data_IF_840336389897
#
_entry.id   IF_840336389897
#
_cell.length_a   1.000
_cell.length_b   1.000
_cell.length_c   1.000
_cell.angle_alpha   90.00
_cell.angle_beta   90.00
_cell.angle_gamma   90.00
#
_symmetry.space_group_name_H-M   'P 1'
#
loop_
_entity.id
_entity.type
_entity.pdbx_description
1 polymer ?
#
# COMPACT_ATOMS: atom_id res chain seq x y z
N UNK A 1 -25.06 -3.68 16.05
CA UNK A 1 -25.28 -4.02 14.78
C UNK A 1 -26.36 -3.46 13.87
N UNK A 2 -25.58 -2.81 12.47
CA UNK A 2 -26.55 -1.85 12.11
C UNK A 2 -27.08 -2.67 11.02
N UNK A 3 -28.74 -2.21 10.93
CA UNK A 3 -29.15 -3.08 9.64
C UNK A 3 -28.77 -2.37 8.09
N UNK A 4 -29.00 -2.97 7.35
CA UNK A 4 -29.05 -2.31 6.00
C UNK A 4 -29.58 -2.31 4.79
N UNK A 5 -30.89 -1.96 4.27
CA UNK A 5 -31.94 -2.58 3.55
C UNK A 5 -31.19 -1.98 1.89
N UNK A 6 -31.21 -2.87 1.27
CA UNK A 6 -30.89 -2.70 0.10
C UNK A 6 -31.75 -3.06 -1.06
N UNK A 7 -32.32 -3.20 -2.12
CA UNK A 7 -33.34 -3.54 -3.25
C UNK A 7 -32.61 -4.58 -3.63
N UNK A 8 -31.48 -5.06 -3.79
CA UNK A 8 -30.62 -6.25 -4.01
C UNK A 8 -29.49 -6.24 -3.07
N UNK A 9 -28.76 -7.17 -3.13
CA UNK A 9 -27.21 -7.68 -2.21
C UNK A 9 -26.53 -8.53 -3.63
N UNK A 10 -25.05 -7.58 -3.72
CA UNK A 10 -24.27 -8.04 -4.78
C UNK A 10 -23.17 -8.34 -4.08
N UNK A 11 -22.06 -8.52 -4.93
CA UNK A 11 -20.85 -8.97 -4.36
C UNK A 11 -19.96 -7.38 -4.13
N UNK A 12 -20.08 -6.34 -4.51
CA UNK A 12 -19.71 -5.37 -4.51
C UNK A 12 -20.16 -4.88 -3.12
N UNK A 13 -21.56 -4.04 -3.67
CA UNK A 13 -22.53 -3.93 -2.13
C UNK A 13 -22.15 -4.38 -0.98
N UNK A 14 -21.90 -6.31 -1.08
CA UNK A 14 -21.04 -6.79 0.70
C UNK A 14 -19.98 -6.26 1.29
N UNK A 15 -19.18 -6.02 -0.26
CA UNK A 15 -17.91 -6.29 -0.37
C UNK A 15 -17.52 -4.38 0.38
N UNK A 16 -18.04 -3.34 0.04
CA UNK A 16 -17.54 -2.17 0.21
C UNK A 16 -18.07 -1.77 1.75
N UNK A 17 -19.64 -2.02 1.72
CA UNK A 17 -20.19 -2.25 3.06
C UNK A 17 -19.76 -3.16 4.60
N UNK A 18 -18.96 -3.84 4.12
CA UNK A 18 -18.36 -4.39 5.10
C UNK A 18 -16.85 -3.55 5.24
N UNK A 19 -15.65 -3.16 3.99
CA UNK A 19 -14.81 -2.12 4.17
C UNK A 19 -15.19 -1.30 4.94
N UNK A 20 -16.04 -0.20 4.77
CA UNK A 20 -16.39 0.65 5.39
C UNK A 20 -17.02 0.92 6.87
N UNK A 21 -17.87 -0.22 7.09
CA UNK A 21 -18.50 -0.06 8.63
C UNK A 21 -17.53 -1.32 9.36
N UNK A 22 -17.24 -2.15 8.87
CA UNK A 22 -16.75 -3.20 9.85
C UNK A 22 -15.28 -2.93 9.93
N UNK A 23 -14.70 -2.78 8.84
CA UNK A 23 -12.97 -2.26 8.81
C UNK A 23 -12.43 -0.61 9.00
N UNK A 24 -13.09 -0.23 8.66
CA UNK A 24 -12.67 1.53 9.04
C UNK A 24 -13.17 1.99 10.22
N UNK A 25 -14.69 1.69 10.53
CA UNK A 25 -15.44 2.23 11.50
C UNK A 25 -15.70 1.02 12.34
N UNK A 26 -15.26 -0.03 12.49
CA UNK A 26 -15.65 -1.04 13.73
C UNK A 26 -17.08 -1.56 14.02
N UNK A 27 -18.05 -1.41 13.02
CA UNK A 27 -19.51 -1.32 13.16
C UNK A 27 -19.88 -2.92 12.22
N UNK A 28 -20.46 -3.66 13.32
CA UNK A 28 -21.10 -4.92 12.70
C UNK A 28 -22.21 -4.49 11.92
N UNK A 29 -22.95 -4.89 10.50
CA UNK A 29 -23.34 -5.08 9.85
C UNK A 29 -24.12 -6.20 9.24
N UNK A 30 -25.32 -6.19 9.12
CA UNK A 30 -26.47 -7.10 8.28
C UNK A 30 -27.03 -6.57 7.46
N UNK A 31 -27.39 -7.44 6.09
CA UNK A 31 -28.27 -6.96 5.21
C UNK A 31 -29.21 -7.15 5.35
N UNK A 32 -30.45 -6.65 4.71
CA UNK A 32 -31.87 -7.33 4.03
C UNK A 32 -32.30 -6.47 3.04
N UNK A 33 -33.30 -7.49 1.62
CA UNK A 33 -33.84 -6.78 0.61
C UNK A 33 -35.30 -7.17 1.56
N UNK A 34 -35.68 -7.43 2.62
CA UNK A 34 -37.21 -7.60 3.07
C UNK A 34 -36.98 -6.09 3.62
N UNK A 35 -38.05 -5.14 3.23
CA UNK A 35 -39.10 -3.71 3.46
C UNK A 35 -39.26 -4.38 4.91
N UNK A 36 -40.04 -5.48 5.47
CA UNK A 36 -40.94 -6.02 6.73
C UNK A 36 -39.71 -6.03 7.69
N UNK A 37 -38.49 -6.56 7.27
CA UNK A 37 -37.31 -6.55 8.16
C UNK A 37 -36.84 -5.62 8.81
N UNK A 38 -36.69 -4.26 7.65
CA UNK A 38 -36.35 -3.16 8.25
C UNK A 38 -37.32 -2.45 8.76
N UNK A 39 -38.49 -2.53 8.84
CA UNK A 39 -39.60 -2.11 9.70
C UNK A 39 -39.79 -2.26 11.07
N UNK A 40 -39.46 -3.95 11.06
CA UNK A 40 -39.51 -4.70 12.58
C UNK A 40 -38.11 -3.87 13.36
N UNK A 41 -37.13 -3.72 12.28
CA UNK A 41 -35.90 -3.60 13.33
C UNK A 41 -35.87 -2.71 14.32
N UNK A 42 -35.50 -2.06 15.23
CA UNK A 42 -35.94 -1.66 16.56
C UNK A 42 -34.40 -0.48 16.24
N UNK A 43 -32.95 -1.19 15.90
CA UNK A 43 -31.77 -0.58 16.25
C UNK A 43 -31.48 0.02 15.12
N UNK A 44 -30.43 0.60 15.24
CA UNK A 44 -29.54 1.60 13.77
C UNK A 44 -30.32 1.18 12.67
N UNK A 45 -30.37 1.63 11.79
CA UNK A 45 -30.92 1.09 10.64
C UNK A 45 -30.75 2.36 9.51
N UNK A 46 -30.41 2.34 8.04
CA UNK A 46 -29.72 2.85 6.76
C UNK A 46 -30.79 2.18 5.68
N UNK A 47 -31.19 2.82 5.01
CA UNK A 47 -31.44 2.19 3.48
C UNK A 47 -30.22 2.42 2.24
N UNK A 48 -29.97 2.24 1.59
CA UNK A 48 -29.24 2.33 0.09
C UNK A 48 -29.92 1.93 -0.68
N UNK A 49 -30.57 2.33 -1.53
CA UNK A 49 -31.55 2.55 -2.71
C UNK A 49 -31.71 3.84 -3.33
N UNK A 50 -32.47 4.09 -4.49
CA UNK A 50 -32.58 5.02 -5.31
C UNK A 50 -34.10 6.13 -4.73
N UNK A 51 -34.77 5.21 -4.03
CA UNK A 51 -35.66 6.54 -3.11
C UNK A 51 -35.45 6.09 -1.45
N UNK A 52 -35.48 6.78 -0.62
CA UNK A 52 -36.24 6.47 0.71
C UNK A 52 -37.49 5.94 1.04
N UNK A 53 -37.23 4.97 2.37
CA UNK A 53 -39.00 4.31 2.35
C UNK A 53 -39.33 5.28 3.06
N UNK A 54 -38.72 5.81 3.91
CA UNK A 54 -39.67 6.89 5.13
C UNK A 54 -38.69 7.50 5.02
N UNK A 55 -38.87 7.74 6.75
CA UNK A 55 -37.59 9.57 7.05
C UNK A 55 -36.35 8.32 8.12
N UNK A 56 -36.08 7.67 7.34
CA UNK A 56 -35.09 7.15 7.79
C UNK A 56 -33.18 7.81 7.61
N UNK A 57 -32.36 7.46 7.56
CA UNK A 57 -30.85 7.72 7.20
C UNK A 57 -30.70 6.75 6.08
N UNK A 58 -31.01 7.71 5.21
CA UNK A 58 -31.27 7.19 3.73
C UNK A 58 -29.76 7.64 2.82
N UNK A 59 -29.36 7.02 1.99
CA UNK A 59 -27.90 7.19 1.29
C UNK A 59 -28.56 6.96 -0.24
N UNK A 60 -28.49 7.62 -0.52
CA UNK A 60 -28.89 7.43 -2.13
C UNK A 60 -28.08 6.70 -3.00
N UNK A 61 -28.70 5.87 -4.02
CA UNK A 61 -27.25 4.55 -4.86
C UNK A 61 -27.39 5.43 -5.88
N UNK A 62 -25.78 4.37 -6.27
CA UNK A 62 -25.54 4.86 -8.04
C UNK A 62 -26.15 3.49 -8.01
N UNK A 63 -25.59 2.93 -9.57
CA UNK A 63 -25.71 1.59 -10.33
C UNK A 63 -24.38 0.79 -9.69
N UNK A 64 -23.70 1.64 -9.66
CA UNK A 64 -22.29 1.19 -9.67
C UNK A 64 -22.14 -0.45 -8.76
N UNK A 65 -22.71 -0.49 -7.69
CA UNK A 65 -22.43 -1.55 -6.87
C UNK A 65 -23.70 -2.65 -7.04
N UNK A 66 -24.57 -2.76 -8.11
CA UNK A 66 -25.46 -3.41 -8.63
C UNK A 66 -25.03 -4.19 -10.18
N UNK A 67 -24.31 -2.95 -10.75
CA UNK A 67 -23.70 -3.51 -12.43
C UNK A 67 -22.82 -4.85 -12.21
N UNK A 68 -22.63 -5.32 -13.38
CA UNK A 68 -21.33 -6.39 -13.34
C UNK A 68 -20.82 -5.82 -14.68
N UNK A 69 -19.46 -5.68 -14.46
CA UNK A 69 -18.11 -5.67 -15.65
C UNK A 69 -17.74 -4.17 -15.56
N UNK A 70 -17.07 -3.70 -16.23
CA UNK A 70 -16.63 -2.93 -16.89
C UNK A 70 -17.20 -1.93 -17.34
N UNK A 71 -17.59 -0.62 -16.58
CA UNK A 71 -18.46 0.32 -18.00
C UNK A 71 -17.63 1.58 -17.59
N UNK A 72 -17.50 2.59 -19.11
CA UNK A 72 -16.87 3.84 -18.57
C UNK A 72 -17.72 4.51 -17.53
N UNK A 73 -17.49 5.75 -17.05
CA UNK A 73 -18.28 6.46 -15.94
C UNK A 73 -17.58 8.04 -15.98
N UNK A 74 -18.20 8.57 -15.76
CA UNK A 74 -18.30 9.96 -15.99
C UNK A 74 -18.40 10.62 -14.55
N UNK A 75 -17.39 11.57 -14.14
CA UNK A 75 -17.09 11.83 -12.96
C UNK A 75 -17.77 13.54 -12.91
N UNK A 76 -18.63 13.88 -11.98
CA UNK A 76 -19.06 15.17 -11.75
C UNK A 76 -18.00 15.42 -9.73
N UNK A 77 -16.95 16.13 -9.83
CA UNK A 77 -16.39 16.21 -8.47
C UNK A 77 -17.41 17.28 -7.57
N UNK A 78 -17.56 16.74 -6.07
CA UNK A 78 -18.18 17.99 -5.39
C UNK A 78 -17.22 17.90 -4.22
N UNK A 79 -17.48 18.25 -3.26
CA UNK A 79 -16.75 18.40 -1.71
C UNK A 79 -17.86 18.14 -1.06
N UNK A 80 -17.36 17.54 0.44
CA UNK A 80 -17.89 17.03 1.53
C UNK A 80 -16.91 17.67 2.87
N UNK A 81 -17.75 18.65 2.98
CA UNK A 81 -16.45 19.24 4.14
C UNK A 81 -14.92 19.73 3.97
N UNK A 82 -14.85 20.19 3.11
CA UNK A 82 -13.74 20.29 2.62
C UNK A 82 -12.50 18.91 1.64
N UNK A 83 -13.15 17.77 1.76
CA UNK A 83 -13.30 16.68 0.89
C UNK A 83 -13.52 16.71 -0.34
N UNK A 84 -12.85 16.35 -1.52
CA UNK A 84 -13.49 15.90 -2.96
C UNK A 84 -14.25 14.73 -2.59
N UNK A 85 -15.41 14.84 -3.46
CA UNK A 85 -16.48 13.68 -3.50
C UNK A 85 -16.71 13.80 -4.76
N UNK A 86 -17.06 12.58 -5.27
CA UNK A 86 -18.16 12.21 -6.67
C UNK A 86 -19.26 11.00 -6.41
N UNK A 87 -19.96 10.88 -7.36
CA UNK A 87 -21.25 10.40 -7.35
C UNK A 87 -22.02 11.32 -6.47
N UNK A 88 -22.52 12.60 -6.95
CA UNK A 88 -23.12 13.70 -6.55
C UNK A 88 -24.88 13.20 -6.22
N UNK A 89 -25.42 12.82 -4.85
CA UNK A 89 -26.67 12.72 -4.87
C UNK A 89 -27.59 14.00 -4.64
N UNK A 90 -28.87 13.66 -4.90
CA UNK A 90 -30.06 14.98 -4.52
C UNK A 90 -29.77 15.36 -3.34
N UNK A 91 -30.58 16.63 -2.99
CA UNK A 91 -31.33 17.30 -1.73
C UNK A 91 -32.04 16.20 -0.66
N UNK A 92 -32.63 14.66 -0.96
CA UNK A 92 -33.08 14.10 0.19
C UNK A 92 -32.52 12.74 0.15
N UNK A 93 -30.83 12.32 -0.32
CA UNK A 93 -29.94 11.78 0.66
C UNK A 93 -29.58 12.74 1.91
N UNK A 94 -28.99 12.13 3.22
CA UNK A 94 -28.78 12.21 4.20
C UNK A 94 -27.33 12.84 3.87
N UNK A 95 -26.60 12.11 2.89
CA UNK A 95 -25.22 12.25 2.32
C UNK A 95 -25.17 13.30 1.02
N UNK A 96 -24.03 14.13 0.57
CA UNK A 96 -24.46 14.77 -0.71
C UNK A 96 -23.77 14.15 -1.51
N UNK A 97 -23.34 13.00 -1.53
CA UNK A 97 -23.28 12.12 -2.47
C UNK A 97 -23.12 10.45 -1.90
N UNK A 98 -22.87 9.55 -3.09
CA UNK A 98 -22.64 7.93 -2.57
C UNK A 98 -21.21 7.68 -2.22
N UNK A 99 -20.97 7.93 -0.92
CA UNK A 99 -19.95 7.34 -0.47
C UNK A 99 -19.67 5.77 -0.49
N UNK A 100 -20.76 4.39 -0.66
CA UNK A 100 -20.46 3.33 -0.89
C UNK A 100 -19.72 3.33 -2.64
N UNK A 101 -20.42 3.64 -3.78
CA UNK A 101 -20.14 3.61 -4.82
C UNK A 101 -18.59 4.08 -5.04
N UNK A 102 -18.43 5.88 -4.19
CA UNK A 102 -16.91 5.99 -4.21
C UNK A 102 -15.83 5.63 -4.06
N UNK A 103 -16.29 4.80 -3.17
CA UNK A 103 -15.36 3.95 -2.06
C UNK A 103 -14.57 2.83 -2.66
N UNK A 104 -15.75 1.94 -3.76
CA UNK A 104 -15.91 0.86 -4.00
C UNK A 104 -14.64 1.43 -5.62
N UNK A 105 -15.42 2.25 -6.41
CA UNK A 105 -14.18 2.63 -7.34
C UNK A 105 -13.06 3.11 -6.97
N UNK A 106 -12.87 3.38 -5.86
CA UNK A 106 -11.03 4.00 -5.83
C UNK A 106 -10.49 2.42 -5.08
N UNK A 107 -11.04 1.77 -4.24
CA UNK A 107 -10.37 0.90 -3.61
C UNK A 107 -10.54 -0.13 -4.68
N UNK A 108 -11.47 -0.83 -5.19
CA UNK A 108 -11.13 -1.76 -6.47
C UNK A 108 -10.22 -1.67 -7.58
N UNK A 109 -9.80 0.14 -7.16
CA UNK A 109 -8.57 0.41 -8.76
C UNK A 109 -9.63 0.42 -9.51
N UNK A 110 -10.62 0.70 -9.64
CA UNK A 110 -11.85 0.55 -11.36
C UNK A 110 -10.83 1.33 -12.31
N UNK A 111 -10.27 2.53 -12.01
CA UNK A 111 -9.74 3.19 -12.81
C UNK A 111 -8.72 2.20 -13.85
N UNK A 112 -8.21 1.44 -13.01
CA UNK A 112 -7.25 0.62 -13.81
C UNK A 112 -7.60 -0.41 -14.35
N UNK A 113 -8.36 -0.66 -14.61
CA UNK A 113 -9.62 -2.11 -15.36
C UNK A 113 -9.93 -1.09 -16.43
N UNK A 114 -9.85 0.08 -16.88
CA UNK A 114 -10.56 0.80 -18.32
C UNK A 114 -9.18 1.00 -19.13
N UNK A 115 -8.97 1.56 -19.96
CA UNK A 115 -8.03 1.63 -21.09
C UNK A 115 -7.31 2.98 -20.39
N UNK A 116 -5.82 3.16 -20.12
CA UNK A 116 -4.87 3.95 -19.91
C UNK A 116 -3.69 3.33 -20.72
N UNK A 117 -2.91 4.17 -20.56
CA UNK A 117 -1.06 4.37 -20.84
C UNK A 117 -0.53 4.31 -19.72
N UNK A 118 -0.03 2.97 -20.09
CA UNK A 118 1.10 2.73 -18.88
C UNK A 118 1.87 3.31 -18.48
N UNK A 119 3.44 3.47 -17.58
CA UNK A 119 4.26 3.65 -17.82
C UNK A 119 5.62 2.82 -18.63
N UNK A 120 6.60 3.35 -18.52
CA UNK A 120 7.96 2.45 -19.39
C UNK A 120 8.01 1.21 -18.58
N UNK A 121 7.78 0.87 -17.29
CA UNK A 121 7.49 -0.55 -16.38
C UNK A 121 6.09 -1.15 -16.05
N UNK A 122 5.10 -0.31 -17.18
CA UNK A 122 3.94 -0.88 -17.30
C UNK A 122 2.89 -0.95 -16.28
N UNK A 123 2.92 0.28 -15.12
CA UNK A 123 2.26 0.93 -14.69
C UNK A 123 1.29 1.76 -14.78
N UNK A 124 0.36 1.42 -13.89
CA UNK A 124 -0.68 2.82 -14.06
C UNK A 124 0.09 3.93 -13.16
N UNK A 125 0.19 5.34 -14.22
CA UNK A 125 0.91 6.59 -13.70
C UNK A 125 -0.07 7.12 -12.65
N UNK A 126 0.39 7.90 -11.73
CA UNK A 126 -0.41 8.85 -10.90
C UNK A 126 -1.15 10.03 -11.32
N UNK A 127 -0.51 10.30 -12.20
CA UNK A 127 -1.17 11.04 -13.34
C UNK A 127 -2.46 11.02 -14.13
N UNK A 128 -2.98 9.46 -14.59
CA UNK A 128 -4.33 9.33 -15.01
C UNK A 128 -4.60 8.75 -13.94
N UNK A 129 -4.80 8.90 -12.65
CA UNK A 129 -5.74 8.63 -11.60
C UNK A 129 -6.46 9.65 -11.25
N UNK A 130 -8.27 9.34 -10.81
CA UNK A 130 -9.29 10.13 -10.51
C UNK A 130 -8.59 11.87 -9.28
N UNK A 131 -7.60 10.43 -8.55
CA UNK A 131 -6.92 11.24 -7.10
C UNK A 131 -5.87 12.66 -7.53
N UNK A 132 -4.89 12.34 -8.60
CA UNK A 132 -4.31 13.21 -8.79
C UNK A 132 -4.80 14.49 -9.84
N UNK A 133 -5.54 13.73 -10.60
CA UNK A 133 -6.39 15.33 -11.31
C UNK A 133 -6.91 15.85 -11.02
N UNK A 134 -7.27 15.71 -9.64
CA UNK A 134 -8.06 16.86 -8.71
C UNK A 134 -7.78 16.79 -6.99
N UNK A 135 -6.41 16.51 -6.85
CA UNK A 135 -5.69 16.73 -5.80
C UNK A 135 -6.10 16.79 -4.75
N UNK A 136 -6.32 15.22 -4.31
CA UNK A 136 -6.93 14.62 -3.29
C UNK A 136 -5.69 13.30 -3.23
N UNK A 137 -4.64 12.97 -3.97
CA UNK A 137 -3.94 12.18 -3.80
C UNK A 137 -3.14 11.71 -1.94
N UNK A 138 -2.63 13.12 -1.59
CA UNK A 138 -1.83 13.00 -0.68
C UNK A 138 -3.01 13.06 0.95
N UNK A 139 -4.64 12.49 0.87
CA UNK A 139 -5.38 12.24 1.72
C UNK A 139 -6.07 11.10 1.91
N UNK A 140 -6.25 10.23 2.72
CA UNK A 140 -6.99 8.72 2.80
C UNK A 140 -8.44 9.04 2.59
N UNK A 141 -8.90 9.79 1.43
CA UNK A 141 -10.14 10.11 0.82
C UNK A 141 -11.71 9.23 1.97
N UNK A 142 -11.43 7.99 1.10
CA UNK A 142 -12.41 6.73 1.74
C UNK A 142 -12.22 6.56 3.08
N UNK A 143 -11.00 6.72 4.25
CA UNK A 143 -11.27 6.55 5.44
C UNK A 143 -11.55 8.01 5.87
N UNK A 144 -11.48 9.32 5.27
CA UNK A 144 -12.11 10.17 5.98
C UNK A 144 -13.85 10.15 5.91
N UNK A 145 -14.29 10.08 4.24
CA UNK A 145 -15.38 9.74 4.02
C UNK A 145 -16.22 8.82 5.43
N UNK A 146 -15.51 7.68 5.67
CA UNK A 146 -16.15 6.55 6.64
C UNK A 146 -16.27 7.69 8.11
N UNK A 147 -15.51 8.15 8.45
CA UNK A 147 -15.15 8.66 9.52
C UNK A 147 -16.29 10.42 9.77
N UNK A 148 -17.12 10.56 8.42
CA UNK A 148 -17.35 11.77 8.32
C UNK A 148 -19.12 11.34 7.94
N UNK A 149 -19.21 9.88 7.43
CA UNK A 149 -20.57 9.26 7.51
C UNK A 149 -20.74 8.76 9.54
N UNK A 150 -19.84 8.29 10.03
CA UNK A 150 -19.78 7.93 11.12
C UNK A 150 -20.34 9.35 12.21
N UNK A 151 -19.96 10.20 12.22
CA UNK A 151 -20.54 11.62 12.61
C UNK A 151 -22.21 11.81 12.62
N UNK A 152 -22.45 11.28 10.98
CA UNK A 152 -24.07 11.86 10.47
C UNK A 152 -24.69 10.39 11.30
N UNK A 153 -24.01 9.47 11.12
CA UNK A 153 -24.70 8.38 12.03
C UNK A 153 -25.07 8.36 13.42
N UNK A 154 -24.09 8.94 13.95
CA UNK A 154 -23.93 9.43 15.58
C UNK A 154 -24.43 10.29 16.04
N UNK A 155 -25.07 11.06 15.12
CA UNK A 155 -26.27 12.27 15.42
C UNK A 155 -27.73 11.64 15.28
N UNK A 156 -27.86 10.62 14.44
CA UNK A 156 -29.43 10.04 14.24
C UNK A 156 -28.99 8.87 15.30
N UNK A 157 -28.08 8.43 15.68
CA UNK A 157 -28.35 6.93 16.11
C UNK A 157 -27.00 7.02 17.28
N UNK A 158 -27.74 8.01 18.74
CA UNK A 158 -26.42 8.15 19.60
C UNK A 158 -26.27 7.33 20.35
N UNK A 159 -26.70 5.92 20.74
CA UNK A 159 -26.53 5.01 21.55
C UNK A 159 -25.20 3.79 20.26
N UNK A 160 -24.95 4.42 18.91
CA UNK A 160 -24.71 3.36 18.64
C UNK A 160 -22.89 3.03 18.87
N UNK A 161 -22.98 1.84 19.45
CA UNK A 161 -21.66 1.07 19.52
C UNK A 161 -20.57 1.29 18.85
N UNK A 162 -19.29 1.39 18.36
CA UNK A 162 -18.74 1.21 17.86
C UNK A 162 -17.07 0.69 18.63
N UNK A 163 -16.54 -0.31 17.55
CA UNK A 163 -15.05 -0.41 18.09
C UNK A 163 -13.99 0.12 17.79
N UNK A 164 -13.37 0.79 18.62
CA UNK A 164 -12.33 1.23 18.27
C UNK A 164 -11.44 1.23 17.85
N UNK A 165 -10.82 1.56 16.60
CA UNK A 165 -8.92 1.43 16.31
C UNK A 165 -7.99 2.72 16.46
N UNK A 166 -6.74 2.34 17.08
CA UNK A 166 -5.98 3.14 16.65
C UNK A 166 -5.01 2.84 15.46
N UNK A 167 -4.69 4.34 15.36
CA UNK A 167 -3.22 4.63 14.56
C UNK A 167 -1.80 3.99 14.74
N UNK A 168 -2.04 3.45 13.26
CA UNK A 168 -0.49 2.26 13.85
C UNK A 168 0.79 2.86 12.39
N UNK A 169 2.00 2.74 12.40
CA UNK A 169 2.56 2.87 11.89
C UNK A 169 3.57 1.74 11.28
N UNK A 170 3.97 1.34 10.08
CA UNK A 170 4.72 0.09 9.75
C UNK A 170 5.67 0.80 8.79
N UNK A 171 7.26 0.69 8.89
CA UNK A 171 7.95 0.98 7.96
C UNK A 171 8.68 -0.32 7.20
N UNK A 172 8.78 -0.42 6.15
CA UNK A 172 9.47 -1.25 4.83
C UNK A 172 10.37 -0.98 4.81
N UNK A 173 11.45 -1.61 4.25
CA UNK A 173 12.99 -1.76 3.88
C UNK A 173 12.71 -2.51 2.81
N UNK A 174 12.99 -2.24 1.61
CA UNK A 174 13.11 -3.00 0.66
C UNK A 174 14.45 -2.89 -0.09
N UNK A 175 15.09 -3.89 0.31
CA UNK A 175 16.45 -4.66 0.08
C UNK A 175 16.69 -5.26 -1.95
N UNK A 176 16.29 -4.33 -2.55
CA UNK A 176 17.02 -4.67 -3.80
C UNK A 176 18.21 -5.23 -4.25
N UNK A 177 19.40 -4.32 -3.26
CA UNK A 177 20.57 -4.99 -3.43
C UNK A 177 21.38 -5.12 -1.91
N UNK A 178 21.40 -6.41 -1.21
CA UNK A 178 22.21 -5.80 -0.09
C UNK A 178 23.36 -5.60 -0.27
N UNK A 179 24.26 -5.66 -1.03
CA UNK A 179 25.81 -5.05 -0.82
C UNK A 179 25.95 -4.51 -2.73
N UNK A 180 26.41 -2.92 -2.06
CA UNK A 180 27.26 -2.19 -3.61
C UNK A 180 28.38 -3.28 -4.24
N UNK A 181 28.79 -3.37 -3.32
CA UNK A 181 30.20 -3.83 -3.84
C UNK A 181 30.79 -5.59 -3.39
N UNK A 182 30.72 -5.61 -1.80
CA UNK A 182 30.63 -6.90 -0.46
C UNK A 182 30.13 -8.32 -1.70
N UNK A 183 30.32 -8.83 -1.41
CA UNK A 183 29.92 -10.38 -1.80
C UNK A 183 29.14 -10.80 -3.31
N UNK A 184 29.43 -9.82 -4.17
CA UNK A 184 29.51 -9.41 -5.77
C UNK A 184 30.31 -10.97 -6.10
N UNK A 185 30.04 -11.60 -7.15
CA UNK A 185 30.69 -12.53 -8.13
C UNK A 185 31.85 -11.68 -8.37
N UNK A 186 33.57 -12.51 -8.88
CA UNK A 186 34.07 -12.22 -9.12
C UNK A 186 34.20 -11.39 -10.60
N UNK A 187 33.81 -11.78 -11.63
CA UNK A 187 33.88 -11.51 -12.75
C UNK A 187 32.70 -10.41 -12.92
N UNK A 188 31.74 -9.97 -12.27
CA UNK A 188 30.73 -8.46 -11.79
C UNK A 188 31.62 -7.41 -11.23
N UNK A 189 32.08 -8.05 -9.92
CA UNK A 189 33.63 -7.01 -9.75
C UNK A 189 34.75 -6.78 -10.44
N UNK A 190 34.39 -7.17 -10.83
CA UNK A 190 35.84 -6.68 -12.23
C UNK A 190 35.29 -5.77 -13.37
N UNK A 191 34.51 -6.39 -13.70
CA UNK A 191 33.77 -5.53 -14.74
C UNK A 191 33.00 -4.50 -14.16
N UNK A 192 32.71 -4.68 -13.26
CA UNK A 192 31.87 -2.37 -12.58
C UNK A 192 33.16 -1.60 -12.39
N UNK A 193 34.33 -2.50 -11.64
CA UNK A 193 36.18 -1.57 -11.85
C UNK A 193 36.10 -1.24 -13.43
N UNK A 194 36.06 -1.90 -14.20
CA UNK A 194 36.72 -1.20 -15.77
C UNK A 194 35.97 -0.23 -15.87
N UNK A 195 34.19 -0.33 -15.68
CA UNK A 195 33.26 0.51 -16.54
C UNK A 195 33.64 1.80 -15.20
N UNK A 196 34.22 1.65 -14.25
CA UNK A 196 33.79 2.90 -13.18
C UNK A 196 35.06 3.74 -13.78
N UNK A 197 36.15 2.77 -13.80
CA UNK A 197 37.54 3.63 -14.79
C UNK A 197 36.94 4.19 -15.87
N UNK A 198 36.73 3.66 -16.79
CA UNK A 198 36.02 3.93 -18.05
C UNK A 198 35.33 5.37 -18.30
N UNK A 199 34.65 5.33 -17.10
CA UNK A 199 33.57 6.26 -17.05
C UNK A 199 34.04 7.16 -16.06
N UNK A 200 35.16 7.31 -15.57
CA UNK A 200 36.14 8.17 -14.63
C UNK A 200 35.58 8.46 -13.49
N UNK A 201 34.89 7.57 -12.81
CA UNK A 201 34.17 7.64 -11.22
C UNK A 201 35.04 7.06 -10.59
N UNK A 202 36.25 7.96 -10.23
CA UNK A 202 37.41 7.68 -9.31
C UNK A 202 37.16 7.59 -8.06
N UNK A 203 35.77 8.09 -7.44
CA UNK A 203 35.57 7.91 -5.96
C UNK A 203 35.07 6.32 -5.60
N UNK A 204 34.32 5.91 -7.17
CA UNK A 204 33.34 4.77 -6.77
C UNK A 204 34.55 3.56 -6.58
N UNK A 205 35.80 4.09 -7.44
CA UNK A 205 36.84 3.20 -7.60
C UNK A 205 38.10 3.09 -6.34
N UNK A 206 38.26 3.49 -5.72
CA UNK A 206 38.34 4.15 -4.31
C UNK A 206 37.37 3.47 -3.05
N UNK A 207 36.05 3.52 -2.88
CA UNK A 207 35.08 2.85 -2.48
C UNK A 207 35.16 1.05 -2.38
N UNK A 208 35.09 0.84 -3.65
CA UNK A 208 35.21 -0.48 -3.98
C UNK A 208 36.35 -1.23 -3.30
N UNK A 209 37.76 -0.47 -3.54
CA UNK A 209 38.87 -1.48 -3.19
C UNK A 209 39.11 -1.44 -1.69
N UNK A 210 38.43 0.01 -1.02
CA UNK A 210 38.26 -0.28 0.29
C UNK A 210 37.17 -1.19 1.13
N UNK A 211 36.12 -1.48 0.40
CA UNK A 211 35.22 -2.59 0.51
C UNK A 211 36.13 -3.98 0.19
N UNK A 212 37.01 -3.78 -0.60
CA UNK A 212 37.42 -5.27 -0.71
C UNK A 212 38.19 -5.51 0.48
N UNK A 213 39.18 -4.85 1.11
CA UNK A 213 39.69 -5.10 1.95
C UNK A 213 38.98 -4.68 3.26
N UNK A 214 37.61 -4.30 3.62
CA UNK A 214 37.28 -4.69 4.46
C UNK A 214 35.27 -4.29 4.35
N UNK A 215 34.80 -5.25 4.06
CA UNK A 215 33.50 -5.48 3.44
C UNK A 215 32.50 -4.88 4.22
N UNK A 216 32.40 -4.79 5.58
CA UNK A 216 31.83 -4.13 6.41
C UNK A 216 31.82 -2.37 6.22
N UNK A 217 32.71 -1.80 5.10
CA UNK A 217 32.42 -0.68 4.75
C UNK A 217 31.53 -0.56 3.67
N UNK A 218 30.53 -1.88 3.47
CA UNK A 218 29.81 -1.27 2.10
C UNK A 218 28.96 -0.53 2.63
N UNK A 219 28.70 0.16 1.51
CA UNK A 219 27.37 1.39 1.68
C UNK A 219 26.18 0.61 1.93
N UNK A 220 25.56 0.01 1.30
CA UNK A 220 24.61 -1.07 1.71
C UNK A 220 24.23 -1.82 2.61
N UNK A 221 25.58 -2.51 3.45
CA UNK A 221 25.57 -2.84 4.43
C UNK A 221 24.84 -2.24 5.70
N UNK A 222 23.78 -1.39 5.99
CA UNK A 222 23.46 -0.35 7.19
C UNK A 222 22.12 -1.50 8.10
N UNK A 223 22.56 -2.75 7.85
CA UNK A 223 21.53 -3.49 8.47
C UNK A 223 21.54 -4.09 9.88
N UNK A 224 22.95 -3.63 10.71
CA UNK A 224 22.60 -3.06 11.92
C UNK A 224 22.06 -2.35 12.49
N UNK A 225 22.35 -0.97 12.35
CA UNK A 225 21.98 0.07 12.65
C UNK A 225 20.46 0.39 12.02
N UNK A 226 19.89 -0.19 11.22
CA UNK A 226 18.41 -0.46 11.02
C UNK A 226 17.73 -0.73 11.86
N UNK A 227 18.39 -2.16 12.50
CA UNK A 227 17.61 -3.07 13.20
C UNK A 227 17.98 -2.46 14.85
N UNK A 228 19.21 -2.03 14.92
CA UNK A 228 19.09 -0.92 16.06
C UNK A 228 17.88 0.58 16.15
N UNK A 229 17.84 1.07 15.37
CA UNK A 229 17.10 2.11 15.39
C UNK A 229 15.45 1.43 15.69
N UNK A 230 15.25 0.18 14.59
CA UNK A 230 13.95 -0.29 14.95
C UNK A 230 14.02 -0.42 16.78
N UNK A 231 14.55 -1.60 16.81
CA UNK A 231 14.65 -1.45 18.43
C UNK A 231 14.60 -0.66 19.09
N UNK A 232 15.11 0.50 18.99
CA UNK A 232 15.28 1.81 20.14
C UNK A 232 14.01 2.67 20.12
N UNK A 233 13.23 2.49 19.50
CA UNK A 233 11.74 3.06 18.71
C UNK A 233 11.16 2.03 19.23
N UNK A 234 11.40 0.83 19.07
CA UNK A 234 9.88 -0.23 19.73
C UNK A 234 8.95 -0.05 18.06
N UNK A 235 9.62 0.18 16.78
CA UNK A 235 8.78 -0.38 15.39
C UNK A 235 9.13 -0.77 15.20
N UNK A 236 7.14 -1.54 14.50
CA UNK A 236 7.15 -2.58 13.67
C UNK A 236 7.99 -2.25 11.98
N UNK A 237 9.11 -3.26 11.67
CA UNK A 237 9.24 -2.83 10.52
C UNK A 237 9.53 -4.83 10.09
N UNK A 238 9.78 -3.56 8.16
CA UNK A 238 9.63 -5.49 7.48
C UNK A 238 10.72 -5.27 6.68
N UNK A 239 11.48 -6.65 6.48
CA UNK A 239 12.50 -5.93 5.36
C UNK A 239 12.17 -7.25 4.32
N UNK A 240 11.70 -6.33 3.01
CA UNK A 240 11.73 -7.14 1.79
C UNK A 240 12.86 -7.24 1.08
N UNK A 241 13.18 -8.48 1.12
CA UNK A 241 14.76 -9.42 0.46
C UNK A 241 14.42 -9.94 -0.87
N UNK A 242 14.57 -8.81 -1.94
CA UNK A 242 15.08 -9.75 -3.60
C UNK A 242 15.86 -10.72 -3.62
N UNK A 243 15.17 -11.98 -3.49
CA UNK A 243 15.74 -13.49 -3.53
C UNK A 243 16.03 -13.91 -5.03
N UNK A 244 16.33 -13.31 -5.67
CA UNK A 244 16.28 -14.05 -7.25
C UNK A 244 17.59 -14.12 -8.22
N UNK A 245 17.92 -14.85 -8.85
CA UNK A 245 19.05 -14.64 -9.82
C UNK A 245 19.51 -13.24 -10.45
N UNK A 246 20.81 -13.35 -10.75
CA UNK A 246 20.89 -11.92 -11.83
C UNK A 246 20.21 -12.39 -12.45
N UNK A 247 19.52 -10.63 -13.18
CA UNK A 247 19.17 -10.07 -14.56
C UNK A 247 19.73 -8.67 -14.78
N UNK A 248 18.44 -8.29 -16.02
CA UNK A 248 19.28 -7.22 -16.30
C UNK A 248 18.72 -6.19 -15.25
N UNK A 249 17.49 -6.50 -14.93
CA UNK A 249 17.37 -5.28 -13.68
C UNK A 249 17.28 -5.97 -12.41
N UNK A 250 17.30 -7.70 -12.12
CA UNK A 250 17.45 -8.05 -10.68
C UNK A 250 19.12 -8.13 -10.68
N UNK A 251 19.92 -7.37 -10.00
CA UNK A 251 21.02 -7.20 -9.56
C UNK A 251 21.47 -7.51 -7.86
N UNK A 252 20.68 -8.15 -7.17
CA UNK A 252 21.66 -8.52 -5.79
C UNK A 252 22.71 -9.32 -5.95
N UNK A 253 22.69 -9.44 -4.81
CA UNK A 253 23.90 -10.88 -4.60
C UNK A 253 23.06 -12.52 -4.63
N UNK A 254 23.76 -13.18 -5.12
CA UNK A 254 23.30 -14.56 -5.54
C UNK A 254 22.74 -15.09 -4.36
N UNK A 255 21.21 -16.08 -4.49
CA UNK A 255 20.59 -16.35 -3.46
C UNK A 255 21.51 -17.65 -3.02
N UNK A 256 22.49 -18.34 -3.86
CA UNK A 256 23.42 -19.21 -3.41
C UNK A 256 24.27 -18.93 -2.53
N UNK A 257 25.00 -17.52 -2.60
CA UNK A 257 25.77 -17.30 -1.32
C UNK A 257 25.95 -17.29 0.41
N UNK A 258 26.39 -18.21 0.49
CA UNK A 258 26.31 -18.18 2.12
C UNK A 258 26.59 -16.69 3.15
N UNK A 259 27.23 -15.98 2.49
CA UNK A 259 27.06 -14.78 3.79
C UNK A 259 25.97 -14.07 3.32
N UNK A 260 24.89 -14.00 2.06
CA UNK A 260 23.69 -13.55 1.81
C UNK A 260 22.94 -14.32 2.61
N UNK A 261 22.96 -15.46 2.64
CA UNK A 261 21.54 -16.30 3.47
C UNK A 261 22.09 -16.08 5.03
N UNK A 262 23.47 -16.02 5.43
CA UNK A 262 23.52 -15.53 6.83
C UNK A 262 22.81 -14.16 7.31
N UNK A 263 22.97 -13.31 6.20
CA UNK A 263 22.77 -11.49 6.35
C UNK A 263 21.09 -12.20 6.71
N UNK A 264 20.30 -12.45 5.88
CA UNK A 264 18.85 -12.60 5.70
C UNK A 264 18.29 -13.03 7.55
N UNK A 265 19.13 -14.60 7.55
CA UNK A 265 18.75 -15.27 8.87
C UNK A 265 18.76 -14.35 10.00
N UNK A 266 20.40 -13.54 10.15
CA UNK A 266 20.29 -12.47 11.37
C UNK A 266 19.57 -11.68 11.00
N UNK A 267 18.57 -10.75 10.18
CA UNK A 267 17.54 -10.03 9.88
C UNK A 267 16.40 -10.43 10.56
N UNK A 268 15.95 -11.67 10.41
CA UNK A 268 15.00 -12.57 10.67
C UNK A 268 14.86 -13.08 11.96
N UNK A 269 16.12 -12.51 12.76
CA UNK A 269 16.05 -13.03 13.78
C UNK A 269 16.06 -11.81 15.13
N UNK A 270 15.38 -10.58 14.51
CA UNK A 270 15.31 -9.39 14.71
C UNK A 270 13.88 -8.66 14.52
N UNK A 271 13.63 -8.97 13.35
CA UNK A 271 12.64 -8.56 12.30
C UNK A 271 11.81 -9.20 11.06
N UNK A 272 10.57 -8.92 10.93
CA UNK A 272 10.05 -9.50 9.64
C UNK A 272 10.64 -9.45 8.22
N UNK A 273 10.99 -11.12 8.04
CA UNK A 273 11.72 -11.09 6.26
C UNK A 273 10.09 -11.52 6.01
N UNK A 274 10.18 -10.96 4.40
CA UNK A 274 9.38 -10.65 3.27
C UNK A 274 9.80 -10.59 1.97
N UNK A 275 9.03 -11.72 0.93
CA UNK A 275 9.79 -11.21 -0.20
C UNK A 275 9.45 -10.12 -1.05
N UNK A 276 10.79 -9.77 -1.52
CA UNK A 276 10.63 -8.66 -2.51
C UNK A 276 10.88 -9.51 -3.96
N UNK A 277 9.80 -9.43 -4.86
CA UNK A 277 9.61 -10.66 -5.72
C UNK A 277 10.93 -10.01 -6.72
N UNK A 278 11.39 -10.15 -7.88
CA UNK A 278 11.98 -10.21 -9.03
C UNK A 278 11.56 -9.40 -10.07
N UNK A 279 11.85 -8.59 -10.73
CA UNK A 279 11.59 -8.07 -12.09
C UNK A 279 10.91 -9.12 -12.95
N UNK A 280 11.87 -10.07 -13.11
CA UNK A 280 11.66 -11.53 -13.74
C UNK A 280 10.48 -12.51 -13.49
N UNK A 281 10.04 -12.23 -12.26
CA UNK A 281 9.06 -13.20 -11.49
C UNK A 281 7.85 -12.33 -11.83
N UNK A 282 7.58 -11.61 -12.43
CA UNK A 282 6.24 -10.68 -12.46
C UNK A 282 5.44 -11.39 -13.42
N UNK A 283 5.64 -11.62 -14.53
CA UNK A 283 4.80 -12.63 -15.28
C UNK A 283 5.00 -14.08 -15.42
N UNK A 284 5.76 -14.52 -14.83
CA UNK A 284 6.31 -15.91 -13.97
C UNK A 284 6.05 -16.44 -13.16
N UNK A 285 4.84 -16.97 -12.80
CA UNK A 285 4.25 -17.78 -11.60
C UNK A 285 5.30 -18.82 -10.78
N UNK A 286 5.93 -19.47 -12.00
CA UNK A 286 6.61 -20.91 -11.42
C UNK A 286 8.06 -20.51 -10.64
N UNK A 287 8.47 -19.25 -11.14
CA UNK A 287 9.59 -18.40 -10.67
C UNK A 287 9.36 -17.77 -9.50
N UNK A 288 8.27 -17.40 -9.40
CA UNK A 288 7.31 -16.55 -8.10
C UNK A 288 7.44 -17.29 -6.69
N UNK A 289 7.28 -18.86 -7.53
CA UNK A 289 6.84 -19.55 -6.36
C UNK A 289 8.54 -20.51 -5.78
N UNK A 290 9.15 -20.54 -7.02
CA UNK A 290 10.77 -20.44 -6.54
C UNK A 290 11.10 -19.80 -5.56
N UNK A 291 11.34 -18.18 -5.62
CA UNK A 291 11.64 -17.21 -5.05
C UNK A 291 11.33 -17.59 -3.28
N UNK A 292 9.87 -17.24 -3.39
CA UNK A 292 9.06 -17.84 -2.26
C UNK A 292 9.58 -18.70 -1.62
N UNK A 293 10.00 -19.89 -1.87
CA UNK A 293 10.18 -21.28 -1.62
C UNK A 293 11.48 -20.97 -1.04
N UNK A 294 12.28 -20.75 -1.64
CA UNK A 294 13.91 -20.80 -1.61
C UNK A 294 14.48 -19.50 -0.48
N UNK A 295 13.61 -18.59 -0.12
CA UNK A 295 13.37 -17.49 0.74
C UNK A 295 12.98 -18.48 2.14
N UNK A 296 11.93 -18.91 1.70
CA UNK A 296 11.00 -19.56 3.01
C UNK A 296 11.98 -20.39 3.71
N UNK A 297 13.15 -21.51 2.94
CA UNK A 297 14.07 -22.16 2.93
C UNK A 297 15.13 -21.38 4.24
N UNK A 298 15.55 -20.72 3.55
CA UNK A 298 16.45 -19.81 4.34
C UNK A 298 16.45 -19.52 5.91
N UNK A 299 15.14 -19.07 6.34
CA UNK A 299 15.02 -18.44 7.37
C UNK A 299 13.76 -19.39 8.45
N UNK A 300 13.91 -20.66 7.40
CA UNK A 300 12.87 -21.59 8.09
C UNK A 300 11.15 -21.18 8.45
N UNK A 301 10.69 -20.48 8.07
CA UNK A 301 9.69 -19.62 8.35
C UNK A 301 8.44 -19.59 6.88
N UNK A 302 7.39 -19.59 6.93
CA UNK A 302 6.14 -19.10 5.27
C UNK A 302 6.82 -17.83 5.03
N UNK A 303 6.66 -17.45 3.93
CA UNK A 303 6.87 -16.30 3.66
C UNK A 303 5.28 -15.81 3.02
N UNK A 304 4.60 -15.09 3.21
CA UNK A 304 3.36 -15.12 2.83
C UNK A 304 2.89 -13.12 2.49
N UNK A 305 4.04 -12.48 2.71
CA UNK A 305 4.12 -11.39 2.22
C UNK A 305 5.15 -11.07 1.29
N UNK A 306 4.09 -10.10 0.36
CA UNK A 306 5.11 -9.85 -0.96
C UNK A 306 5.45 -8.14 -0.95
N UNK A 307 6.24 -7.85 -2.22
CA UNK A 307 6.39 -6.69 -2.51
C UNK A 307 6.77 -6.92 -4.21
N UNK A 308 6.06 -6.22 -5.12
CA UNK A 308 6.07 -6.14 -6.30
C UNK A 308 7.23 -5.38 -6.65
N UNK A 309 8.46 -5.40 -7.42
CA UNK A 309 9.66 -4.60 -7.77
C UNK A 309 8.70 -3.89 -8.43
N UNK A 310 9.56 -2.22 -8.31
CA UNK A 310 9.25 -0.78 -8.92
C UNK A 310 7.68 -0.84 -8.77
N UNK A 311 7.07 -1.55 -7.09
CA UNK A 311 5.56 -1.51 -7.25
C UNK A 311 4.96 -1.72 -8.69
N UNK A 312 5.43 -2.41 -9.45
CA UNK A 312 5.20 -2.85 -10.63
C UNK A 312 3.07 -3.95 -10.01
N UNK A 313 2.05 -3.21 -10.67
CA UNK A 313 0.86 -3.92 -10.20
C UNK A 313 0.30 -3.52 -11.88
N UNK A 314 -0.53 -4.79 -12.19
CA UNK A 314 -1.16 -5.17 -13.48
C UNK A 314 -2.68 -5.73 -12.90
N UNK A 315 -3.24 -5.05 -12.65
CA UNK A 315 -4.77 -5.41 -12.54
C UNK A 315 -5.62 -6.00 -13.44
N UNK A 316 -6.46 -7.37 -13.11
CA UNK A 316 -6.13 -8.46 -11.84
C UNK A 316 -5.05 -9.13 -11.85
N UNK A 317 -4.03 -9.35 -12.59
CA UNK A 317 -3.30 -10.20 -12.61
C UNK A 317 -2.29 -10.35 -11.76
N UNK A 318 -1.86 -9.34 -11.39
CA UNK A 318 -0.45 -9.51 -10.07
C UNK A 318 -1.34 -10.34 -8.95
N UNK A 319 -2.60 -9.59 -8.57
CA UNK A 319 -2.97 -10.06 -7.33
C UNK A 319 -3.65 -11.55 -7.46
N UNK A 320 -3.94 -12.27 -8.55
CA UNK A 320 -4.80 -13.61 -8.78
C UNK A 320 -2.66 -14.16 -8.75
N UNK A 321 -2.10 -14.20 -9.78
CA UNK A 321 -0.70 -14.49 -9.56
C UNK A 321 -0.20 -14.96 -8.07
N UNK A 322 -0.22 -14.13 -7.04
CA UNK A 322 -0.32 -13.83 -5.82
C UNK A 322 -0.82 -14.69 -4.67
N UNK A 323 -2.28 -14.72 -5.42
CA UNK A 323 -2.82 -15.33 -4.52
C UNK A 323 -2.54 -16.93 -5.27
N UNK A 324 -2.36 -17.30 -6.25
CA UNK A 324 -2.09 -18.76 -6.67
C UNK A 324 -1.19 -19.43 -6.49
N UNK A 325 0.16 -18.29 -6.37
CA UNK A 325 2.01 -18.26 -5.04
C UNK A 325 1.52 -18.63 -3.23
N UNK A 326 0.11 -18.59 -3.20
CA UNK A 326 -0.38 -18.26 -1.67
C UNK A 326 0.14 -17.47 -1.07
N UNK A 327 0.37 -16.16 -1.32
CA UNK A 327 0.51 -14.77 -0.79
C UNK A 327 -1.05 -14.61 -0.24
N UNK A 328 -0.88 -14.28 1.01
CA UNK A 328 -1.75 -13.26 1.89
C UNK A 328 -1.68 -12.31 2.30
N UNK A 329 -0.59 -11.31 2.13
CA UNK A 329 -0.70 -9.87 1.86
C UNK A 329 0.45 -9.37 1.27
N UNK A 330 0.37 -8.09 0.23
CA UNK A 330 0.47 -7.46 -0.82
C UNK A 330 1.34 -5.64 -0.15
N UNK A 331 2.25 -5.72 -0.15
CA UNK A 331 2.30 -4.09 0.45
C UNK A 331 2.89 -3.34 -0.62
N UNK A 332 2.75 -3.61 -2.42
CA UNK A 332 2.98 -3.32 -3.32
C UNK A 332 2.19 -1.78 -3.80
N UNK A 333 0.96 -1.80 -3.45
CA UNK A 333 0.10 -0.72 -3.34
C UNK A 333 0.22 0.60 -3.51
N UNK A 334 1.39 1.46 -3.68
CA UNK A 334 1.41 2.62 -3.81
C UNK A 334 2.12 3.09 -5.09
N UNK A 335 2.72 4.50 -5.23
CA UNK A 335 3.47 5.58 -6.10
C UNK A 335 4.91 5.31 -5.38
N UNK A 336 6.04 5.27 -6.79
CA UNK A 336 7.56 5.25 -6.40
C UNK A 336 7.64 6.77 -6.36
N UNK A 337 7.65 7.56 -6.87
CA UNK A 337 7.30 9.01 -7.09
C UNK A 337 6.80 9.81 -6.64
N UNK A 338 5.54 9.31 -5.99
CA UNK A 338 4.61 10.48 -5.72
C UNK A 338 4.47 9.58 -4.21
N UNK A 339 3.78 10.76 -3.24
CA UNK A 339 3.40 10.62 -2.13
C UNK A 339 1.99 10.68 -1.93
N UNK A 340 1.26 10.10 -1.62
CA UNK A 340 -0.23 9.36 -0.87
C UNK A 340 -0.62 8.17 -1.38
N UNK A 341 -1.66 8.05 -1.09
CA UNK A 341 -2.78 7.11 -0.76
C UNK A 341 -3.15 6.29 -2.32
N UNK A 342 -2.43 5.60 -3.09
CA UNK A 342 -3.13 5.12 -4.63
C UNK A 342 -4.42 4.71 -4.46
N UNK A 343 -4.92 3.85 -3.50
CA UNK A 343 -6.44 3.71 -3.15
C UNK A 343 -7.22 3.95 -2.40
N UNK A 344 -6.63 5.66 -2.41
CA UNK A 344 -7.17 6.83 -1.74
C UNK A 344 -8.16 6.06 -0.50
N UNK A 345 -7.24 5.31 0.15
CA UNK A 345 -7.50 4.64 1.78
C UNK A 345 -5.86 4.12 1.95
N UNK A 346 -5.63 4.57 3.82
CA UNK A 346 -5.02 4.16 4.51
C UNK A 346 -5.35 3.11 5.08
N UNK A 347 -6.05 2.16 5.00
CA UNK A 347 -6.88 0.95 5.39
C UNK A 347 -6.50 -0.44 4.72
N UNK A 348 -6.06 -1.18 5.11
CA UNK A 348 -5.88 -2.50 4.43
C UNK A 348 -7.12 -3.19 4.11
N UNK A 349 -7.30 -3.42 2.78
CA UNK A 349 -8.16 -3.72 2.11
C UNK A 349 -7.65 -5.88 1.85
N UNK A 350 -8.95 -6.23 1.07
CA UNK A 350 -8.83 -7.37 0.69
C UNK A 350 -8.75 -6.38 -0.97
N UNK A 351 -8.30 -7.45 -1.91
CA UNK A 351 -8.38 -7.20 -3.17
C UNK A 351 -9.74 -7.49 -4.02
N UNK A 352 -11.06 -6.83 -4.75
CA UNK A 352 -11.52 -7.04 -5.04
C UNK A 352 -11.65 -7.41 -6.71
N UNK A 353 -11.49 -8.88 -7.37
CA UNK A 353 -11.46 -8.91 -8.66
C UNK A 353 -12.87 -8.64 -9.38
N UNK A 354 -12.90 -7.46 -10.08
CA UNK A 354 -14.30 -6.94 -10.78
C UNK A 354 -14.65 -8.07 -11.86
N UNK A 355 -13.23 -8.42 -12.58
CA UNK A 355 -14.04 -9.16 -13.55
C UNK A 355 -14.41 -10.74 -13.57
N UNK A 356 -14.18 -10.97 -11.98
CA UNK A 356 -14.52 -12.05 -11.22
C UNK A 356 -15.84 -11.62 -10.70
N UNK A 357 -16.33 -10.74 -10.21
CA UNK A 357 -17.04 -10.09 -9.17
C UNK A 357 -16.80 -10.47 -7.86
N UNK A 358 -15.88 -10.87 -7.43
CA UNK A 358 -14.96 -11.79 -6.22
C UNK A 358 -14.26 -10.85 -5.49
N UNK A 359 -14.62 -11.18 -4.42
CA UNK A 359 -12.95 -10.85 -2.82
C UNK A 359 -12.03 -11.83 -3.08
N UNK A 360 -11.01 -11.48 -3.52
CA UNK A 360 -9.68 -12.59 -3.09
C UNK A 360 -9.32 -12.81 -2.11
N UNK A 361 -8.82 -13.67 -1.79
CA UNK A 361 -7.76 -13.99 -0.53
C UNK A 361 -6.96 -13.29 -0.28
N UNK A 362 -6.58 -12.23 -0.71
CA UNK A 362 -5.26 -11.29 -0.30
C UNK A 362 -5.27 -10.12 -0.21
N UNK A 363 -4.74 -9.50 1.44
CA UNK A 363 -4.78 -8.14 2.10
C UNK A 363 -3.67 -7.37 1.07
N UNK A 364 -4.41 -6.23 1.05
CA UNK A 364 -3.55 -5.20 -0.44
C UNK A 364 -3.16 -4.35 1.05
N UNK A 365 -1.86 -3.68 1.66
CA UNK A 365 -1.70 -3.23 2.87
C UNK A 365 -0.97 -1.96 2.03
N UNK A 366 -1.74 -0.71 1.16
CA UNK A 366 -1.19 0.36 0.49
C UNK A 366 -0.11 1.24 1.56
N UNK A 367 0.57 2.05 0.81
CA UNK A 367 2.23 2.52 1.31
C UNK A 367 1.33 3.99 1.11
N UNK A 368 2.00 5.18 1.47
CA UNK A 368 1.21 6.27 1.11
C UNK A 368 3.49 7.34 1.19
N UNK A 369 4.17 6.46 1.08
CA UNK A 369 5.30 7.37 1.45
C UNK A 369 6.71 6.35 0.84
N UNK A 370 7.16 6.59 -0.09
CA UNK A 370 8.03 5.92 -0.64
C UNK A 370 9.56 7.10 -1.16
N UNK A 371 11.43 6.60 -0.51
CA UNK A 371 11.84 7.34 -0.58
C UNK A 371 12.27 7.92 -1.72
N UNK A 372 12.48 6.93 -3.14
CA UNK A 372 12.36 8.00 -4.39
C UNK A 372 11.26 8.88 -4.63
N UNK A 373 9.97 9.09 -3.79
CA UNK A 373 9.23 10.37 -4.23
C UNK A 373 9.57 11.17 -3.59
N UNK A 374 10.79 11.09 -2.50
CA UNK A 374 10.95 12.25 -1.62
C UNK A 374 12.23 12.76 -2.03
N UNK A 375 12.71 12.11 -3.27
CA UNK A 375 14.24 12.75 -4.11
C UNK A 375 13.75 13.97 -4.95
N UNK A 376 12.80 14.55 -4.75
CA UNK A 376 12.78 15.85 -5.45
C UNK A 376 12.62 17.03 -4.53
N UNK A 377 12.54 16.51 -3.22
CA UNK A 377 12.37 17.65 -2.14
C UNK A 377 13.87 18.27 -2.28
N UNK A 378 13.85 19.29 -1.79
CA UNK A 378 15.31 20.18 -1.79
C UNK A 378 16.35 19.98 -0.22
N UNK A 379 15.46 19.86 0.47
CA UNK A 379 16.39 19.24 2.10
C UNK A 379 14.89 18.63 3.33
N UNK A 380 16.12 18.41 3.90
CA UNK A 380 15.37 17.66 4.75
C UNK A 380 13.58 17.97 5.84
N UNK A 381 13.74 19.51 5.94
CA UNK A 381 12.86 19.94 6.58
C UNK A 381 12.02 20.07 5.31
N UNK A 382 11.64 20.22 4.09
CA UNK A 382 10.64 20.09 3.25
C UNK A 382 10.07 18.80 3.42
N UNK A 383 10.72 17.63 3.27
CA UNK A 383 10.49 16.47 2.79
C UNK A 383 9.94 16.30 4.69
N UNK A 384 10.08 16.21 5.73
CA UNK A 384 9.37 16.25 7.25
C UNK A 384 8.17 17.03 7.29
N UNK A 385 8.22 18.27 6.24
CA UNK A 385 6.71 18.68 6.31
C UNK A 385 5.53 17.82 5.31
N UNK A 386 5.98 17.45 4.24
CA UNK A 386 5.17 16.25 3.84
C UNK A 386 4.77 15.04 4.53
N UNK A 387 5.61 14.47 4.76
CA UNK A 387 5.61 13.72 5.94
C UNK A 387 5.13 13.72 7.13
N UNK A 388 4.83 14.92 7.43
CA UNK A 388 3.90 14.99 9.12
C UNK A 388 2.54 15.24 8.25
N UNK A 389 2.26 15.76 7.37
CA UNK A 389 0.94 16.34 6.56
C UNK A 389 0.34 14.75 6.95
N UNK A 390 0.85 14.10 5.78
CA UNK A 390 0.37 12.45 5.43
C UNK A 390 -0.07 11.93 7.15
N UNK A 391 0.59 12.01 7.96
CA UNK A 391 0.89 11.27 9.28
C UNK A 391 -0.36 12.06 10.00
N UNK A 392 -0.64 13.54 9.66
CA UNK A 392 -1.80 14.14 10.49
C UNK A 392 -2.91 13.33 9.77
N UNK A 393 -3.37 13.51 8.62
CA UNK A 393 -4.23 12.75 7.75
C UNK A 393 -4.41 11.68 8.35
N UNK A 394 -3.43 10.48 8.23
CA UNK A 394 -3.73 9.43 8.90
C UNK A 394 -3.59 8.59 10.29
N UNK A 395 -3.58 9.64 10.73
CA UNK A 395 -3.69 9.64 12.41
C UNK A 395 -5.10 10.20 12.91
N UNK A 396 -5.94 11.22 12.19
CA UNK A 396 -6.85 11.69 12.25
C UNK A 396 -8.24 10.86 12.07
N UNK A 397 -7.74 9.99 10.80
CA UNK A 397 -8.57 8.89 10.83
C UNK A 397 -8.57 7.55 11.78
N UNK A 398 -7.50 7.43 12.19
CA UNK A 398 -6.89 6.25 13.21
C UNK A 398 -6.56 5.08 12.41
N UNK A 399 -5.63 5.19 11.20
CA UNK A 399 -5.53 4.30 9.97
C UNK A 399 -3.93 4.15 10.24
N UNK A 400 -3.57 3.30 9.03
CA UNK A 400 -2.24 2.29 8.97
C UNK A 400 -1.27 3.38 8.03
N UNK A 401 -0.11 4.43 8.63
CA UNK A 401 0.70 4.92 7.80
C UNK A 401 2.14 4.04 7.49
N UNK A 402 2.14 3.75 6.13
CA UNK A 402 3.35 2.45 5.52
C UNK A 402 4.06 3.27 5.18
N UNK A 403 5.44 3.39 5.15
CA UNK A 403 6.46 4.45 4.50
C UNK A 403 7.21 2.94 4.41
N UNK A 404 8.00 2.84 2.78
CA UNK A 404 9.38 2.34 2.38
C UNK A 404 10.23 3.23 1.93
N UNK A 405 11.80 2.44 2.50
CA UNK A 405 12.80 2.74 2.20
C UNK A 405 13.29 1.77 1.88
N UNK A 406 14.32 2.67 0.92
CA UNK A 406 15.18 1.04 -0.01
C UNK A 406 16.92 1.53 0.92
N UNK A 407 17.73 0.06 1.33
CA UNK A 407 18.58 -0.09 1.77
C UNK A 407 19.57 0.64 0.86
N UNK A 408 19.56 0.60 -0.32
CA UNK A 408 20.50 1.35 -1.42
C UNK A 408 20.44 3.11 -1.52
N UNK A 409 19.16 3.43 -0.92
CA UNK A 409 19.32 5.25 -0.65
C UNK A 409 19.73 5.56 0.50
N UNK A 410 19.23 4.88 1.73
CA UNK A 410 19.96 4.98 2.78
C UNK A 410 21.24 4.77 2.88
N UNK A 411 21.52 4.28 2.51
CA UNK A 411 23.61 4.00 2.45
C UNK A 411 24.10 4.40 1.55
N UNK A 412 23.27 4.70 -0.03
CA UNK A 412 23.90 5.95 -0.81
C UNK A 412 24.61 6.77 -0.77
N UNK A 413 25.51 7.32 -1.40
CA UNK A 413 25.84 8.66 -1.53
C UNK A 413 24.74 9.74 -1.79
N UNK A 414 24.34 10.74 -0.78
CA UNK A 414 23.16 11.62 -1.73
C UNK A 414 23.73 13.19 -0.25
N UNK A 415 23.02 14.29 -1.11
CA UNK A 415 23.09 15.16 -0.73
C UNK A 415 22.15 15.37 0.96
N UNK A 416 21.49 14.77 1.32
CA UNK A 416 20.33 13.86 2.28
C UNK A 416 20.85 13.12 3.16
N UNK A 417 21.23 13.39 4.31
CA UNK A 417 21.82 11.99 5.43
C UNK A 417 20.35 11.67 5.37
N UNK A 418 20.36 10.12 4.55
CA UNK A 418 18.72 9.48 4.64
C UNK A 418 18.90 8.46 5.82
N UNK A 419 19.42 7.95 6.49
CA UNK A 419 19.77 7.50 7.62
C UNK A 419 19.59 8.53 8.52
N UNK A 420 19.82 10.02 9.25
CA UNK A 420 19.38 10.85 10.19
C UNK A 420 18.05 10.90 9.41
N UNK A 421 17.76 11.18 8.37
CA UNK A 421 15.94 11.65 7.84
C UNK A 421 15.19 10.48 8.55
N UNK A 422 15.44 9.14 7.93
CA UNK A 422 14.73 7.73 8.47
C UNK A 422 14.53 7.69 9.75
N UNK A 423 15.95 7.84 10.64
CA UNK A 423 15.72 8.17 12.07
C UNK A 423 14.81 9.20 12.40
N UNK A 424 14.50 10.68 11.92
CA UNK A 424 13.50 11.15 12.65
C UNK A 424 12.24 10.87 12.01
N UNK A 425 11.98 10.12 10.88
CA UNK A 425 10.55 9.69 10.69
C UNK A 425 10.07 8.53 11.52
N UNK A 426 10.79 8.15 11.95
CA UNK A 426 10.47 6.84 13.06
C UNK A 426 10.05 7.24 14.13
N UNK A 427 10.84 8.38 14.71
CA UNK A 427 10.86 9.34 16.02
C UNK A 427 9.51 10.01 15.71
N UNK A 428 8.72 10.60 14.84
CA UNK A 428 7.73 11.55 14.19
C UNK A 428 6.59 10.60 14.25
N UNK A 429 6.92 9.84 13.25
CA UNK A 429 5.63 8.96 12.89
C UNK A 429 5.43 7.40 13.97
N UNK A 430 6.20 7.55 14.98
CA UNK A 430 6.12 5.88 15.60
C UNK A 430 5.61 6.55 17.61
N UNK A 431 6.76 7.12 17.48
CA UNK A 431 7.12 7.42 19.02
C UNK A 431 6.20 8.61 19.32
#
# INVERSE_FOLDING_TARGET
>A
MLLIYTHKITSRFTYIMKHIFTRILGIEVVFTTKVEDFIKHTGPKITYTKQPLQNEFFVRSNDLLFEQGINDLQFKIGEWDGVPCFFVTGDRSNIPFDIFAASFYLISRYEEYLPHVKDMHGRFPPTESLAYQNDFLERPVVDIWAFQLLKELKERFPNMEVEERGFSYTSLIDVTTSHCYAHRGFVRSLAGLVLDLGSLKFKRVAERFMVWLNPGLDPYDNFSSLIELHKNYGVGSMFFFQFAEYSTYDKNVSPNSNRFRYLIKSVADYSIVALGASYSSFDNIALLKEEKKQLSQVINRPINASRMRYNRVDIPTTYRNLVETEFTDDYTMGYTHEIGFRAGTCTPFFFYDITLELQQPIKVHPFAVHDYALMKYKDKEEIMEKIAFLYKETKEVKGELISVFSNELLGGESKIDWIDLYSTVLKKCYV
#
